data_IF_488625226346
#
_entry.id   IF_488625226346
#
_cell.length_a   1.000
_cell.length_b   1.000
_cell.length_c   1.000
_cell.angle_alpha   90.00
_cell.angle_beta   90.00
_cell.angle_gamma   90.00
#
_symmetry.space_group_name_H-M   'P 1'
#
loop_
_entity.id
_entity.type
_entity.pdbx_description
1 polymer ?
#
# COMPACT_ATOMS: atom_id res chain seq x y z
N UNK A 1 14.39 5.56 -11.98
CA UNK A 1 13.14 5.98 -11.59
C UNK A 1 12.31 4.86 -12.43
N UNK A 2 11.85 4.04 -11.31
CA UNK A 2 10.51 3.19 -12.49
C UNK A 2 9.15 3.09 -12.27
N UNK A 3 8.51 3.46 -13.62
CA UNK A 3 7.03 3.27 -13.90
C UNK A 3 6.54 2.25 -14.03
N UNK A 4 5.29 2.25 -14.14
CA UNK A 4 4.36 1.52 -14.39
C UNK A 4 2.89 1.87 -15.39
N UNK A 5 2.66 0.58 -16.23
CA UNK A 5 1.96 1.10 -17.28
C UNK A 5 0.68 0.36 -16.94
N UNK A 6 -0.30 1.07 -16.81
CA UNK A 6 -1.60 1.33 -16.52
C UNK A 6 -2.46 1.11 -17.68
N UNK A 7 -3.11 -0.08 -18.21
CA UNK A 7 -3.82 -0.17 -19.20
C UNK A 7 -5.50 0.25 -18.86
N UNK A 8 -6.47 1.03 -19.46
CA UNK A 8 -7.46 1.42 -18.97
C UNK A 8 -8.33 0.89 -20.47
N UNK A 9 -8.95 -0.02 -19.67
CA UNK A 9 -9.60 -0.74 -20.62
C UNK A 9 -10.64 -0.11 -21.64
N UNK A 10 -11.00 1.18 -21.53
CA UNK A 10 -12.34 1.59 -22.35
C UNK A 10 -11.71 2.92 -22.87
N UNK A 11 -10.40 3.06 -23.17
CA UNK A 11 -10.42 4.54 -24.32
C UNK A 11 -9.07 4.98 -24.11
N UNK A 12 -8.39 5.38 -22.77
CA UNK A 12 -7.42 6.29 -23.39
C UNK A 12 -5.92 5.89 -23.98
N UNK A 13 -5.72 4.39 -23.64
CA UNK A 13 -4.71 3.60 -24.09
C UNK A 13 -3.68 3.53 -22.53
N UNK A 14 -2.81 3.65 -22.84
CA UNK A 14 -1.64 3.56 -21.62
C UNK A 14 -1.69 4.73 -20.84
N UNK A 15 -1.35 4.34 -19.25
CA UNK A 15 -0.75 5.36 -18.40
C UNK A 15 0.43 4.86 -18.08
N UNK A 16 1.02 5.50 -17.92
CA UNK A 16 2.37 5.89 -16.71
C UNK A 16 2.17 6.43 -15.73
N UNK A 17 2.61 5.42 -14.61
CA UNK A 17 2.37 5.87 -12.78
C UNK A 17 3.70 5.27 -12.58
N UNK A 18 4.65 6.38 -12.27
CA UNK A 18 5.57 6.14 -11.06
C UNK A 18 5.51 5.34 -10.06
N UNK A 19 6.25 4.33 -9.24
CA UNK A 19 5.93 3.62 -8.59
C UNK A 19 5.86 3.91 -7.33
N UNK A 20 7.38 5.44 -7.25
CA UNK A 20 6.90 6.32 -6.34
C UNK A 20 5.54 6.93 -5.88
N UNK A 21 4.50 6.92 -6.64
CA UNK A 21 3.40 7.72 -6.58
C UNK A 21 2.91 6.65 -5.36
N UNK A 22 2.68 5.52 -5.71
CA UNK A 22 1.91 3.96 -5.02
C UNK A 22 3.03 4.51 -3.40
N UNK A 23 3.82 4.53 -3.42
CA UNK A 23 4.74 4.45 -1.92
C UNK A 23 4.28 6.01 -1.14
N UNK A 24 4.31 6.75 -1.87
CA UNK A 24 4.08 7.93 -1.23
C UNK A 24 2.58 8.11 -0.87
N UNK A 25 1.68 7.23 -2.05
CA UNK A 25 0.64 6.96 -0.91
C UNK A 25 0.16 6.20 0.47
N UNK A 26 0.79 5.21 0.15
CA UNK A 26 0.81 4.71 1.48
C UNK A 26 1.31 4.57 2.51
N UNK A 27 2.46 5.56 1.70
CA UNK A 27 3.17 6.03 3.26
C UNK A 27 2.28 6.69 4.35
N UNK A 28 1.18 8.23 3.52
CA UNK A 28 0.72 8.96 3.79
C UNK A 28 -0.64 8.48 4.65
N UNK A 29 -0.88 7.08 4.12
CA UNK A 29 -2.05 6.69 4.47
C UNK A 29 -2.05 5.36 5.79
N UNK A 30 -0.91 5.15 6.08
CA UNK A 30 -0.64 4.18 7.05
C UNK A 30 -0.07 5.22 7.78
N UNK A 31 0.24 6.14 7.91
CA UNK A 31 0.49 7.14 9.07
C UNK A 31 -0.27 7.95 9.87
N UNK A 32 -1.99 7.78 9.34
CA UNK A 32 -2.80 8.23 9.97
C UNK A 32 -3.32 7.41 10.82
N UNK A 33 -3.03 6.25 10.80
CA UNK A 33 -3.55 5.28 11.45
C UNK A 33 -3.14 4.85 13.05
N UNK A 34 -3.62 5.37 14.09
CA UNK A 34 -3.23 4.79 15.31
C UNK A 34 -2.91 3.76 15.55
N UNK A 35 -1.80 3.57 16.74
CA UNK A 35 -1.41 3.13 16.72
C UNK A 35 -0.64 1.78 16.71
N UNK A 36 0.12 2.30 15.45
CA UNK A 36 1.17 1.53 14.28
C UNK A 36 2.20 2.19 14.15
N UNK A 37 3.26 2.00 14.05
CA UNK A 37 4.70 2.67 13.00
C UNK A 37 5.42 1.74 12.27
N UNK A 38 6.04 2.34 11.44
CA UNK A 38 6.54 1.34 9.99
C UNK A 38 7.86 0.56 10.75
N UNK A 39 7.82 -0.72 10.66
CA UNK A 39 8.81 -1.75 11.16
C UNK A 39 10.14 -1.61 9.74
N UNK A 40 11.32 -1.04 9.99
CA UNK A 40 12.71 -0.85 8.84
C UNK A 40 12.95 -0.04 8.13
N UNK A 41 12.11 1.47 8.76
CA UNK A 41 12.03 2.93 8.07
C UNK A 41 11.65 2.83 6.48
N UNK A 42 12.89 3.29 5.49
CA UNK A 42 12.37 3.50 4.13
C UNK A 42 12.19 1.85 3.71
N UNK A 43 12.54 0.61 4.08
CA UNK A 43 12.14 -0.49 3.48
C UNK A 43 11.00 -1.28 3.82
N UNK A 44 10.28 -0.16 4.54
CA UNK A 44 8.86 -0.82 5.31
C UNK A 44 7.99 -0.86 4.33
N UNK A 45 8.37 -0.43 3.21
CA UNK A 45 7.05 -0.26 2.10
C UNK A 45 7.67 -0.65 0.63
N UNK A 46 7.04 -2.08 0.65
CA UNK A 46 7.68 -2.62 -0.77
C UNK A 46 6.55 -2.32 -2.00
N UNK A 47 7.33 -2.13 -2.87
CA UNK A 47 6.44 -2.24 -4.12
C UNK A 47 6.60 -3.01 -5.34
N UNK A 48 5.74 -4.32 -5.85
CA UNK A 48 5.83 -4.96 -7.15
C UNK A 48 5.02 -5.31 -7.75
N UNK A 49 5.48 -5.42 -9.36
CA UNK A 49 4.02 -4.93 -10.43
C UNK A 49 4.65 -6.92 -10.57
N UNK A 50 3.08 -7.67 -10.56
CA UNK A 50 3.17 -9.45 -11.06
C UNK A 50 2.99 -9.48 -12.72
N UNK A 51 2.96 -10.49 -12.51
CA UNK A 51 3.05 -10.77 -14.46
C UNK A 51 1.71 -10.48 -14.73
N UNK A 52 0.32 -10.26 -14.16
CA UNK A 52 -0.91 -10.06 -14.65
C UNK A 52 -1.39 -8.52 -14.36
N UNK A 53 0.03 -7.67 -14.09
CA UNK A 53 0.20 -5.79 -14.04
C UNK A 53 -1.05 -5.47 -12.96
N UNK A 54 -0.80 -6.56 -11.36
CA UNK A 54 -1.09 -6.24 -10.55
C UNK A 54 0.17 -5.44 -9.42
N UNK A 55 -0.46 -4.57 -8.91
CA UNK A 55 0.47 -3.97 -7.92
C UNK A 55 0.37 -4.31 -6.25
N UNK A 56 1.36 -5.28 -6.45
CA UNK A 56 1.18 -5.78 -5.35
C UNK A 56 2.58 -4.70 -3.86
N UNK A 57 1.48 -3.99 -3.08
CA UNK A 57 2.20 -3.18 -2.07
C UNK A 57 2.64 -4.09 -0.46
N UNK A 58 3.83 -4.40 -0.57
CA UNK A 58 3.88 -4.86 1.02
C UNK A 58 4.40 -3.90 1.89
N UNK A 59 3.61 -4.24 3.40
CA UNK A 59 3.93 -3.24 4.27
C UNK A 59 4.73 -3.99 5.68
N UNK A 60 5.61 -3.51 6.28
CA UNK A 60 5.92 -4.27 7.53
C UNK A 60 5.74 -2.70 8.30
N UNK A 61 4.82 -3.52 9.59
CA UNK A 61 4.51 -2.75 10.85
C UNK A 61 4.65 -3.19 12.44
N UNK A 62 5.05 -2.43 12.94
CA UNK A 62 4.98 -2.12 14.38
C UNK A 62 3.64 -1.85 15.01
N UNK A 63 3.04 -3.14 15.86
CA UNK A 63 1.92 -2.55 16.71
C UNK A 63 1.95 -2.53 17.91
N UNK A 64 0.99 -1.52 18.63
CA UNK A 64 1.00 -1.23 19.97
C UNK A 64 0.05 -2.40 20.67
N UNK A 65 0.42 -2.95 21.39
CA UNK A 65 -0.18 -4.06 22.52
C UNK A 65 -1.43 -3.34 22.55
N UNK A 66 -2.36 -4.46 23.07
CA UNK A 66 -3.87 -4.58 22.64
C UNK A 66 -4.95 -4.00 21.39
N UNK A 67 -4.16 -3.67 20.84
CA UNK A 67 -4.97 -3.63 19.47
C UNK A 67 -5.41 -4.73 18.97
N UNK A 68 -6.74 -4.86 18.04
CA UNK A 68 -6.73 -6.12 17.82
C UNK A 68 -6.44 -6.42 16.46
N UNK A 69 -5.16 -7.24 15.89
CA UNK A 69 -4.27 -6.95 15.13
C UNK A 69 -4.96 -7.40 13.42
N UNK A 70 -6.10 -8.07 13.54
CA UNK A 70 -7.15 -8.49 12.50
C UNK A 70 -8.08 -6.91 11.83
N UNK A 71 -8.27 -6.46 12.76
CA UNK A 71 -9.08 -4.97 12.44
C UNK A 71 -7.80 -4.01 11.61
N UNK A 72 -6.90 -4.02 12.43
CA UNK A 72 -5.63 -3.37 11.99
C UNK A 72 -5.41 -3.48 10.71
N UNK A 73 -5.10 -4.64 10.80
CA UNK A 73 -4.85 -5.41 8.88
C UNK A 73 -5.60 -4.56 8.23
N UNK A 74 -6.72 -5.22 8.43
CA UNK A 74 -8.40 -5.12 7.63
C UNK A 74 -8.01 -3.14 7.30
N UNK A 75 -7.53 -2.39 8.19
CA UNK A 75 -8.41 -1.04 7.89
C UNK A 75 -6.89 -0.38 6.77
N UNK A 76 -5.88 -0.87 7.28
CA UNK A 76 -4.73 -0.57 6.47
C UNK A 76 -4.73 -0.78 4.58
N UNK A 77 -5.22 -2.07 5.00
CA UNK A 77 -5.28 -2.70 3.38
C UNK A 77 -6.57 -1.58 2.33
N UNK A 78 -7.57 -1.52 3.49
CA UNK A 78 -8.82 -0.68 2.61
C UNK A 78 -8.26 0.40 2.55
N UNK A 79 -7.81 1.06 3.53
CA UNK A 79 -7.79 2.75 3.48
C UNK A 79 -6.40 2.78 2.19
N UNK A 80 -5.54 1.86 2.05
CA UNK A 80 -5.09 2.07 0.84
C UNK A 80 -5.09 1.85 -0.09
N UNK A 81 -5.85 0.90 -0.45
CA UNK A 81 -6.68 0.40 -1.73
C UNK A 81 -7.19 1.28 -2.14
N UNK A 82 -8.15 2.05 -1.42
CA UNK A 82 -9.47 3.37 -1.30
C UNK A 82 -8.76 4.43 -1.70
N UNK A 83 -7.56 4.55 -1.91
CA UNK A 83 -6.71 5.67 -1.50
C UNK A 83 -6.00 6.20 -3.04
N UNK A 84 -5.51 4.89 -3.41
CA UNK A 84 -5.17 4.43 -4.50
C UNK A 84 -5.90 4.45 -5.78
N UNK A 85 -7.04 4.07 -5.65
CA UNK A 85 -8.34 4.36 -6.19
C UNK A 85 -8.64 5.81 -6.18
N UNK A 86 -9.11 6.47 -4.78
CA UNK A 86 -9.42 8.23 -5.55
C UNK A 86 -8.22 9.15 -6.07
N UNK A 87 -7.27 8.97 -5.72
CA UNK A 87 -5.87 9.53 -6.19
C UNK A 87 -5.28 9.32 -7.80
N UNK A 88 -5.65 8.09 -8.36
CA UNK A 88 -5.29 7.84 -9.57
C UNK A 88 -5.93 6.89 -9.95
N UNK A 89 -6.90 6.20 -9.70
CA UNK A 89 -8.06 5.83 -10.13
C UNK A 89 -7.76 4.31 -10.34
N UNK A 90 -6.47 3.51 -10.19
CA UNK A 90 -6.05 2.18 -10.29
C UNK A 90 -6.59 1.57 -9.50
N UNK A 91 -7.23 0.07 -9.39
CA UNK A 91 -7.93 -1.34 -8.42
C UNK A 91 -7.31 -2.51 -8.69
N UNK A 92 -6.41 -2.30 -9.57
CA UNK A 92 -5.46 -3.81 -9.60
C UNK A 92 -4.44 -3.73 -8.44
N UNK A 93 -4.86 -3.37 -7.25
CA UNK A 93 -3.47 -3.24 -6.10
C UNK A 93 -4.33 -4.51 -5.37
N UNK A 94 -3.54 -5.05 -4.91
CA UNK A 94 -3.11 -6.21 -2.85
C UNK A 94 -2.47 -5.50 -2.35
N UNK A 95 -2.61 -5.45 -1.02
CA UNK A 95 -1.67 -5.29 0.02
C UNK A 95 -1.56 -6.15 0.89
N UNK A 96 -0.48 -6.21 1.26
CA UNK A 96 0.00 -7.53 2.02
C UNK A 96 0.63 -6.44 3.38
N UNK A 97 0.19 -7.20 4.47
CA UNK A 97 0.42 -6.37 5.69
C UNK A 97 1.18 -7.52 6.78
N UNK A 98 2.58 -7.27 6.94
CA UNK A 98 3.07 -8.30 8.00
C UNK A 98 3.55 -6.98 9.34
N UNK A 99 2.78 -7.87 10.34
CA UNK A 99 2.79 -7.42 12.01
C UNK A 99 3.98 -8.06 12.19
N UNK A 100 5.13 -7.35 12.10
CA UNK A 100 6.17 -8.18 12.76
C UNK A 100 6.43 -8.24 14.26
N UNK A 101 6.09 -7.05 15.21
CA UNK A 101 6.47 -6.54 16.29
C UNK A 101 5.07 -6.26 17.06
N UNK A 102 5.06 -6.59 18.22
CA UNK A 102 4.10 -5.91 19.11
C UNK A 102 4.65 -4.96 20.27
N UNK A 103 4.26 -3.67 20.14
CA UNK A 103 5.31 -2.99 20.84
C UNK A 103 4.33 -2.49 22.37
N UNK A 104 5.03 -3.07 23.12
CA UNK A 104 4.49 -2.77 25.06
C UNK A 104 4.99 -1.25 25.75
#
# INVERSE_FOLDING_TARGET
MEYYTVEKKNTLGEQYIELSVFQAITNHEVSKINGIDFDGGKNSVNIEINDHNQVIIGIDIVIDYGLNVGKVVSEIQNEVVNAIDRYIGFRNVKVNVNVNKIKF
#
